data_IF_016974398025
#
_entry.id   IF_016974398025
#
_cell.length_a   1.000
_cell.length_b   1.000
_cell.length_c   1.000
_cell.angle_alpha   90.00
_cell.angle_beta   90.00
_cell.angle_gamma   90.00
#
_symmetry.space_group_name_H-M   'P 1'
#
loop_
_entity.id
_entity.type
_entity.pdbx_description
1 polymer ?
#
# COMPACT_ATOMS: atom_id res chain seq x y z
N UNK A 1 -1.15 -7.13 15.59
CA UNK A 1 -1.80 -6.20 14.31
C UNK A 1 -1.35 -5.95 13.27
N UNK A 2 -1.74 -6.61 11.99
CA UNK A 2 -1.33 -6.89 11.09
C UNK A 2 -1.41 -5.69 10.52
N UNK A 3 -0.83 -4.59 9.57
CA UNK A 3 -1.42 -3.83 8.54
C UNK A 3 -0.58 -3.89 7.08
N UNK A 4 -1.41 -3.45 6.67
CA UNK A 4 -0.90 -3.28 4.83
C UNK A 4 -0.98 -2.04 4.80
N UNK A 5 0.04 -1.26 3.76
CA UNK A 5 -0.12 -0.35 3.24
C UNK A 5 0.12 -0.54 1.75
N UNK A 6 -1.19 -0.16 1.10
CA UNK A 6 -1.62 0.02 -0.52
C UNK A 6 0.18 0.79 -1.15
N UNK A 7 0.90 1.09 -1.58
CA UNK A 7 1.81 1.99 -1.90
C UNK A 7 2.38 2.24 -3.51
N UNK A 8 2.20 3.26 -3.26
CA UNK A 8 2.17 4.08 -4.55
C UNK A 8 3.56 5.08 -5.28
N UNK A 9 4.39 4.60 -4.44
CA UNK A 9 4.93 5.92 -4.19
C UNK A 9 5.26 7.27 -4.09
N UNK A 10 4.02 7.53 -3.88
CA UNK A 10 3.59 8.89 -3.36
C UNK A 10 4.24 9.52 -1.86
N UNK A 11 4.08 10.78 -1.63
CA UNK A 11 4.84 11.05 -0.37
C UNK A 11 3.58 10.84 0.69
N UNK A 12 2.42 10.41 0.51
CA UNK A 12 1.24 9.74 0.91
C UNK A 12 1.32 8.33 2.23
N UNK A 13 1.55 7.82 0.55
CA UNK A 13 2.31 6.31 0.90
C UNK A 13 3.18 5.89 1.88
N UNK A 14 4.43 6.97 1.65
CA UNK A 14 5.44 6.78 2.57
C UNK A 14 5.37 7.01 3.81
N UNK A 15 4.79 7.98 3.69
CA UNK A 15 4.52 8.64 5.34
C UNK A 15 3.14 7.51 5.68
N UNK A 16 2.40 7.04 5.22
CA UNK A 16 1.19 5.87 5.79
C UNK A 16 2.38 4.23 6.46
N UNK A 17 3.67 4.56 5.46
CA UNK A 17 4.29 3.10 5.65
C UNK A 17 5.17 3.67 7.13
N UNK A 18 5.62 4.75 7.21
CA UNK A 18 6.52 5.32 8.67
C UNK A 18 4.92 4.89 9.63
N UNK A 19 3.94 5.49 9.40
CA UNK A 19 2.88 5.47 10.58
C UNK A 19 2.47 4.11 10.61
N UNK A 20 2.96 3.00 9.55
CA UNK A 20 2.17 1.59 9.94
C UNK A 20 3.53 0.99 10.94
N UNK A 21 4.79 1.43 10.27
CA UNK A 21 5.61 0.91 11.05
C UNK A 21 5.77 1.13 12.89
N UNK A 22 5.35 2.65 12.93
CA UNK A 22 4.83 2.77 14.47
C UNK A 22 4.17 2.12 14.92
N UNK A 23 3.33 2.12 14.33
CA UNK A 23 1.64 1.21 14.70
C UNK A 23 2.05 0.32 15.20
N UNK A 24 3.02 -0.31 14.62
CA UNK A 24 3.01 -2.35 14.66
C UNK A 24 3.66 -2.20 15.66
N UNK A 25 4.86 -1.26 16.17
CA UNK A 25 6.17 -1.32 17.10
C UNK A 25 5.06 -0.88 18.46
N UNK A 26 4.36 0.21 18.37
CA UNK A 26 3.44 0.13 19.56
C UNK A 26 2.51 -0.53 20.07
N UNK A 27 1.84 -1.13 18.93
CA UNK A 27 0.69 -2.43 19.17
C UNK A 27 1.20 -3.92 19.63
N UNK A 28 2.81 -3.92 19.06
CA UNK A 28 3.23 -5.67 18.70
C UNK A 28 2.30 -6.13 17.72
N UNK A 29 2.17 -5.78 15.97
CA UNK A 29 2.11 -6.42 14.98
C UNK A 29 3.39 -6.51 13.77
N UNK A 30 3.11 -6.23 12.61
CA UNK A 30 3.59 -6.48 11.56
C UNK A 30 3.12 -5.39 10.51
N UNK A 31 3.65 -4.97 9.18
CA UNK A 31 3.14 -4.13 8.22
C UNK A 31 3.48 -5.06 6.95
N UNK A 32 3.03 -4.08 5.95
CA UNK A 32 3.24 -5.05 4.80
C UNK A 32 2.91 -3.75 3.83
N UNK A 33 4.03 -3.72 3.34
CA UNK A 33 4.05 -2.89 2.19
C UNK A 33 4.13 -3.59 0.79
N UNK A 34 2.78 -3.36 0.36
CA UNK A 34 2.30 -3.80 -1.38
C UNK A 34 2.21 -2.93 -2.22
N UNK A 35 3.20 -3.22 -3.49
CA UNK A 35 3.18 -2.33 -4.43
C UNK A 35 2.50 -3.11 -5.97
N UNK A 36 1.55 -3.22 -6.25
CA UNK A 36 0.99 -3.04 -7.34
C UNK A 36 1.09 -2.12 -8.54
N UNK A 37 1.82 -2.96 -9.90
CA UNK A 37 1.90 -1.73 -10.80
C UNK A 37 1.23 -2.07 -11.95
N UNK A 38 0.43 -1.27 -12.88
CA UNK A 38 -0.27 -1.41 -13.88
C UNK A 38 0.64 -1.17 -15.31
N UNK A 39 1.04 -2.42 -16.18
CA UNK A 39 1.32 -2.53 -17.52
C UNK A 39 0.53 -1.96 -18.43
N UNK A 40 0.90 -0.92 -19.55
CA UNK A 40 -0.05 -0.81 -20.45
C UNK A 40 -0.28 -2.54 -21.35
N UNK A 41 -1.58 -2.77 -21.31
CA UNK A 41 -1.65 -3.65 -22.34
C UNK A 41 -2.44 -3.79 -24.17
N UNK A 42 -1.08 -3.29 -24.52
CA UNK A 42 -1.86 -2.88 -26.16
C UNK A 42 -2.43 -1.61 -26.72
N UNK A 43 -1.94 -1.02 -27.60
CA UNK A 43 -1.93 -0.67 -29.03
C UNK A 43 -1.38 -0.86 -30.14
N UNK A 44 0.16 -0.76 -29.73
CA UNK A 44 1.41 -0.38 -30.62
C UNK A 44 2.37 -1.78 -29.82
N UNK A 45 2.74 -2.40 -30.55
CA UNK A 45 3.43 -3.31 -29.92
C UNK A 45 4.84 -2.92 -29.16
N UNK A 46 5.69 -1.61 -29.97
CA UNK A 46 6.65 -1.32 -29.83
C UNK A 46 6.13 -0.01 -28.78
N UNK A 47 5.26 0.62 -29.01
CA UNK A 47 4.78 1.78 -27.66
C UNK A 47 4.43 0.45 -26.41
N UNK A 48 4.00 -0.23 -25.90
CA UNK A 48 3.57 -1.23 -25.17
C UNK A 48 4.74 -1.86 -24.73
N UNK A 49 5.63 -1.86 -25.20
CA UNK A 49 7.21 -2.18 -24.51
C UNK A 49 7.69 -1.51 -23.82
N UNK A 50 7.82 -0.25 -24.33
CA UNK A 50 8.17 1.04 -24.17
C UNK A 50 7.64 1.45 -22.82
N UNK A 51 6.36 1.17 -22.35
CA UNK A 51 5.27 1.52 -21.76
C UNK A 51 5.43 0.69 -20.53
N UNK A 52 5.95 -0.25 -20.68
CA UNK A 52 6.09 -1.18 -19.42
C UNK A 52 7.41 -1.73 -19.07
N UNK A 53 8.37 -1.16 -19.52
CA UNK A 53 9.80 -1.17 -19.34
C UNK A 53 9.95 0.12 -18.55
N UNK A 54 9.07 1.59 -18.87
CA UNK A 54 9.00 2.23 -17.67
C UNK A 54 8.33 2.18 -16.60
N UNK A 55 7.35 1.45 -16.91
CA UNK A 55 6.56 1.28 -15.74
C UNK A 55 6.93 0.51 -14.83
N UNK A 56 7.84 -0.62 -14.75
CA UNK A 56 9.19 -1.50 -14.44
C UNK A 56 9.49 -0.74 -13.44
N UNK A 57 10.64 0.04 -14.48
CA UNK A 57 11.37 0.98 -14.04
C UNK A 57 11.25 1.99 -12.64
N UNK A 58 10.25 2.46 -13.07
CA UNK A 58 9.11 3.47 -12.09
C UNK A 58 9.10 2.59 -10.66
N UNK A 59 8.55 1.28 -11.06
CA UNK A 59 8.14 0.35 -9.70
C UNK A 59 9.05 0.04 -9.25
N UNK A 60 10.65 -0.16 -9.77
CA UNK A 60 11.66 -0.35 -9.22
C UNK A 60 12.54 0.63 -7.87
N UNK A 61 11.97 2.30 -8.86
CA UNK A 61 12.44 3.49 -7.78
C UNK A 61 11.94 3.37 -6.53
N UNK A 62 10.66 3.28 -6.70
CA UNK A 62 9.64 3.25 -6.01
C UNK A 62 9.93 2.31 -4.86
N UNK A 63 10.00 0.72 -5.24
CA UNK A 63 10.38 -0.30 -4.27
C UNK A 63 11.62 0.16 -3.76
N UNK A 64 12.65 1.04 -4.21
CA UNK A 64 14.03 0.95 -3.63
C UNK A 64 13.84 2.27 -1.98
N UNK A 65 13.11 2.97 -2.52
CA UNK A 65 12.29 3.83 -1.74
C UNK A 65 11.62 3.56 -0.34
N UNK A 66 10.65 2.94 -0.51
CA UNK A 66 9.97 1.91 0.43
C UNK A 66 10.93 0.98 1.32
N UNK A 67 12.07 0.28 0.36
CA UNK A 67 13.00 -0.64 1.08
C UNK A 67 13.84 0.60 2.15
N UNK A 68 14.48 1.79 1.75
CA UNK A 68 14.81 2.72 2.39
C UNK A 68 14.04 2.96 3.49
N UNK A 69 13.40 2.93 3.77
CA UNK A 69 12.43 3.56 5.18
C UNK A 69 12.53 2.63 5.67
N UNK A 70 11.91 1.31 5.49
CA UNK A 70 11.66 0.03 6.15
C UNK A 70 13.53 0.37 6.93
N UNK A 71 14.18 0.03 6.04
CA UNK A 71 15.69 -0.29 6.81
C UNK A 71 15.88 0.91 7.89
N UNK A 72 15.84 1.68 7.70
CA UNK A 72 15.81 3.15 8.84
C UNK A 72 14.81 3.23 9.63
N UNK A 73 13.31 2.79 9.68
CA UNK A 73 12.45 2.77 10.37
C UNK A 73 12.18 2.44 11.45
N UNK A 74 11.91 0.21 10.80
CA UNK A 74 11.62 -0.70 11.19
C UNK A 74 12.57 -1.58 12.11
N UNK A 75 13.22 -0.96 12.70
CA UNK A 75 14.61 -2.20 13.57
C UNK A 75 13.31 -2.47 14.81
N UNK A 76 13.24 -3.48 14.67
CA UNK A 76 12.66 -4.19 16.00
C UNK A 76 11.08 -5.20 15.55
N UNK A 77 11.05 -4.24 14.25
CA UNK A 77 9.33 -4.51 13.84
C UNK A 77 9.20 -5.18 12.24
N UNK A 78 8.03 -6.41 12.32
CA UNK A 78 8.42 -7.11 11.34
C UNK A 78 7.92 -6.61 10.11
N UNK A 79 8.80 -5.97 8.82
CA UNK A 79 8.08 -5.72 8.29
C UNK A 79 8.84 -5.94 6.99
N UNK A 80 7.90 -5.71 5.71
CA UNK A 80 8.02 -6.60 4.29
C UNK A 80 7.71 -5.76 3.36
N UNK A 81 8.28 -6.21 2.45
CA UNK A 81 7.61 -5.12 0.71
C UNK A 81 7.36 -6.08 -0.34
N UNK A 82 6.23 -6.22 -0.80
CA UNK A 82 6.09 -7.09 -2.00
C UNK A 82 5.56 -5.82 -3.21
N UNK A 83 5.87 -6.47 -4.51
CA UNK A 83 5.56 -5.90 -5.95
C UNK A 83 5.12 -6.88 -6.41
N UNK A 84 4.17 -6.69 -7.46
CA UNK A 84 3.57 -7.30 -8.46
C UNK A 84 2.85 -6.56 -9.62
N UNK A 85 2.82 -7.09 -10.72
CA UNK A 85 2.36 -6.34 -11.86
C UNK A 85 0.66 -7.02 -12.28
N UNK A 86 -0.13 -6.26 -11.89
CA UNK A 86 -1.42 -6.56 -12.28
C UNK A 86 -2.71 -5.18 -12.21
N UNK A 87 -3.61 -5.28 -12.18
CA UNK A 87 -4.74 -4.27 -11.36
C UNK A 87 -4.54 -3.78 -9.91
N UNK A 88 -4.38 -2.86 -9.60
CA UNK A 88 -3.56 -2.28 -8.74
C UNK A 88 -4.82 -2.37 -7.71
N UNK A 89 -6.17 -2.02 -7.77
CA UNK A 89 -7.29 -2.51 -6.88
C UNK A 89 -7.87 -3.48 -6.90
N UNK A 90 -7.92 -4.69 -7.79
CA UNK A 90 -7.87 -5.80 -7.33
C UNK A 90 -6.93 -6.83 -6.85
N UNK A 91 -5.63 -6.55 -7.36
CA UNK A 91 -4.57 -7.01 -6.43
C UNK A 91 -4.71 -6.66 -5.31
N UNK A 92 -4.78 -5.53 -4.76
CA UNK A 92 -4.58 -4.91 -3.49
C UNK A 92 -5.91 -5.77 -2.46
N UNK A 93 -7.03 -5.40 -2.90
CA UNK A 93 -7.74 -6.72 -2.19
C UNK A 93 -7.66 -7.95 -1.60
N UNK A 94 -7.42 -9.01 -3.17
CA UNK A 94 -6.90 -10.00 -3.14
C UNK A 94 -5.69 -10.14 -1.80
N UNK A 95 -4.51 -9.79 -2.32
CA UNK A 95 -3.73 -9.90 -1.51
C UNK A 95 -3.94 -9.44 -0.08
N UNK A 96 -4.20 -8.24 0.22
CA UNK A 96 -5.26 -7.96 1.59
C UNK A 96 -5.98 -9.39 2.38
N UNK A 97 -6.74 -9.68 1.69
CA UNK A 97 -7.83 -11.12 2.36
C UNK A 97 -7.22 -12.29 2.66
N UNK A 98 -5.72 -12.90 1.33
CA UNK A 98 -4.78 -13.81 1.32
C UNK A 98 -4.23 -13.91 2.91
N UNK A 99 -3.37 -12.39 3.52
CA UNK A 99 -2.67 -12.05 4.45
C UNK A 99 -3.52 -12.22 5.30
N UNK A 100 -4.40 -11.85 5.71
CA UNK A 100 -5.81 -11.67 6.92
C UNK A 100 -5.19 -10.42 7.08
N UNK A 101 -4.96 -9.62 6.98
CA UNK A 101 -4.69 -8.40 7.29
C UNK A 101 -5.91 -7.41 8.24
N UNK A 102 -5.09 -6.72 9.31
CA UNK A 102 -6.42 -6.11 9.96
C UNK A 102 -6.90 -4.53 9.63
N UNK A 103 -5.86 -3.85 8.97
CA UNK A 103 -6.02 -2.58 8.60
C UNK A 103 -5.26 -2.77 7.24
N UNK A 104 -5.95 -1.96 6.50
CA UNK A 104 -5.53 -1.40 5.07
C UNK A 104 -5.71 0.04 4.83
N UNK A 105 -3.87 0.79 4.60
CA UNK A 105 -3.94 1.74 4.43
C UNK A 105 -3.75 2.13 3.15
N UNK A 106 -4.78 3.07 2.33
CA UNK A 106 -4.82 3.38 0.99
C UNK A 106 -4.71 4.88 0.76
N UNK A 107 -3.58 5.31 0.27
CA UNK A 107 -3.23 6.63 -0.32
C UNK A 107 -4.64 6.89 -1.21
N UNK A 108 -5.05 8.39 -1.59
CA UNK A 108 -5.80 8.95 -2.15
C UNK A 108 -6.02 7.78 -3.99
N UNK A 109 -5.23 7.41 -3.98
CA UNK A 109 -4.59 6.96 -5.87
C UNK A 109 -5.66 5.91 -5.90
N UNK A 110 -6.09 5.19 -4.83
CA UNK A 110 -7.13 3.71 -4.60
C UNK A 110 -8.36 4.32 -4.36
N UNK A 111 -8.68 5.28 -5.05
CA UNK A 111 -10.27 5.88 -4.91
C UNK A 111 -11.81 4.37 -4.76
N UNK A 112 -11.63 3.68 -5.66
CA UNK A 112 -12.32 2.84 -6.07
C UNK A 112 -12.58 1.87 -4.67
N UNK A 113 -11.77 1.55 -3.98
CA UNK A 113 -11.22 0.56 -2.68
C UNK A 113 -11.60 1.71 -1.38
N UNK A 114 -11.47 3.12 -1.68
CA UNK A 114 -12.01 4.13 -0.61
C UNK A 114 -13.39 4.19 -0.38
N UNK A 115 -14.13 4.02 -1.61
CA UNK A 115 -15.36 4.49 -1.45
C UNK A 115 -16.49 3.27 -1.02
N UNK A 116 -16.02 2.53 -1.88
CA UNK A 116 -16.66 0.83 -1.38
C UNK A 116 -16.46 0.31 0.04
N UNK A 117 -15.06 0.73 0.37
CA UNK A 117 -14.74 0.23 2.11
C UNK A 117 -14.61 1.30 3.16
N UNK A 118 -15.15 2.43 2.58
CA UNK A 118 -14.23 3.60 3.84
C UNK A 118 -15.07 3.61 4.62
N UNK A 119 -16.65 3.23 4.84
CA UNK A 119 -17.28 3.03 6.10
C UNK A 119 -16.97 2.20 7.41
N UNK A 120 -15.82 1.36 7.06
CA UNK A 120 -15.31 0.30 7.86
C UNK A 120 -14.79 0.36 9.00
N UNK A 121 -14.16 1.57 9.20
CA UNK A 121 -13.55 2.00 10.34
C UNK A 121 -12.99 3.62 10.23
N UNK A 122 -14.84 4.04 9.69
CA UNK A 122 -14.86 5.52 10.14
C UNK A 122 -15.00 6.06 11.47
N UNK A 123 -14.64 6.83 12.10
CA UNK A 123 -14.69 7.32 13.59
C UNK A 123 -13.74 6.60 14.39
N UNK A 124 -13.08 5.83 14.13
CA UNK A 124 -11.64 4.94 14.69
C UNK A 124 -10.12 6.06 15.14
N UNK A 125 -10.07 5.76 16.11
CA UNK A 125 -8.22 7.22 16.39
C UNK A 125 -7.86 6.69 14.96
N UNK A 126 -7.68 5.39 14.97
CA UNK A 126 -6.81 5.12 13.63
C UNK A 126 -7.31 5.72 12.54
N UNK A 127 -8.21 5.90 11.96
CA UNK A 127 -9.01 6.28 11.32
C UNK A 127 -9.16 7.94 10.99
N UNK A 128 -8.65 8.23 12.07
CA UNK A 128 -8.70 10.34 12.67
C UNK A 128 -7.17 10.42 12.55
N UNK A 129 -6.09 9.43 12.39
CA UNK A 129 -5.15 9.32 12.19
C UNK A 129 -4.31 9.03 11.15
N UNK A 130 -4.58 8.66 10.48
CA UNK A 130 -4.76 8.17 8.93
C UNK A 130 -4.95 9.60 8.31
N UNK A 131 -6.16 10.01 8.58
CA UNK A 131 -6.65 11.23 7.52
C UNK A 131 -5.87 12.46 7.87
N UNK A 132 -4.96 12.66 8.54
CA UNK A 132 -4.15 13.63 8.74
C UNK A 132 -3.26 13.35 8.04
N UNK A 133 -2.90 12.34 7.45
CA UNK A 133 -1.88 11.88 5.88
C UNK A 133 -2.44 11.71 5.14
N UNK A 134 -3.58 12.52 4.54
CA UNK A 134 -4.40 12.09 3.66
C UNK A 134 -4.43 10.92 2.88
N UNK A 135 -4.52 10.05 3.61
CA UNK A 135 -4.81 8.75 3.89
C UNK A 135 -6.10 7.91 4.31
N UNK A 136 -6.39 7.13 3.65
CA UNK A 136 -7.71 5.96 4.31
C UNK A 136 -7.38 5.04 4.96
N UNK A 137 -7.72 4.55 6.29
CA UNK A 137 -7.77 3.52 6.77
C UNK A 137 -8.57 2.47 6.88
N UNK A 138 -8.86 1.26 6.12
CA UNK A 138 -9.89 0.50 6.29
C UNK A 138 -9.57 -0.93 6.69
N UNK A 139 -10.77 -1.61 7.24
CA UNK A 139 -10.75 -2.57 7.75
C UNK A 139 -11.03 -3.68 6.55
N UNK A 140 -9.75 -4.66 6.82
CA UNK A 140 -9.81 -5.58 6.00
C UNK A 140 -10.63 -6.69 5.91
N UNK A 141 -10.85 -6.46 7.44
CA UNK A 141 -12.27 -7.71 7.42
C UNK A 141 -13.55 -7.53 7.28
N UNK A 142 -14.00 -6.33 6.28
CA UNK A 142 -14.77 -5.71 5.64
C UNK A 142 -15.37 -6.12 4.27
N UNK A 143 -13.82 -6.28 3.77
CA UNK A 143 -13.48 -6.78 2.07
C UNK A 143 -14.32 -7.75 1.88
#
# INVERSE_FOLDING_TARGET
MKIMVAYDGTLQAKEALVYGIEKARTKGGEVIALQVFNSPLFVDYDATVNARDMARAEASRFMEEAKEIIREKAKGVKASFYSGEGNPEVEVISFAKAEQVDVLLCPPKFKTIISKYQKALAGSELAGEAAKMNVTALSAKSM
#
